data_IF_803943005452
#
_entry.id   IF_803943005452
#
_cell.length_a   1.000
_cell.length_b   1.000
_cell.length_c   1.000
_cell.angle_alpha   90.00
_cell.angle_beta   90.00
_cell.angle_gamma   90.00
#
_symmetry.space_group_name_H-M   'P 1'
#
loop_
_entity.id
_entity.type
_entity.pdbx_description
1 polymer ?
#
# COMPACT_ATOMS: atom_id res chain seq x y z
N UNK A 1 -10.76 6.38 5.25
CA UNK A 1 -9.51 5.91 5.54
C UNK A 1 -8.81 7.12 6.38
N UNK A 2 -8.70 8.30 5.95
CA UNK A 2 -8.07 9.09 7.45
C UNK A 2 -8.90 10.10 8.20
N UNK A 3 -10.13 9.87 8.45
CA UNK A 3 -11.33 10.23 9.19
C UNK A 3 -10.09 10.63 10.59
N UNK A 4 -10.44 11.75 11.39
CA UNK A 4 -10.14 11.85 12.30
C UNK A 4 -8.59 12.30 12.47
N UNK A 5 -7.40 12.33 11.52
CA UNK A 5 -6.14 12.25 10.77
C UNK A 5 -6.11 13.87 11.01
N UNK A 6 -5.08 14.60 11.51
CA UNK A 6 -4.77 15.95 11.26
C UNK A 6 -3.21 15.92 10.88
N UNK A 7 -3.04 16.23 9.06
CA UNK A 7 -1.96 16.74 8.62
C UNK A 7 -2.20 18.07 8.10
N UNK A 8 -0.13 18.09 8.64
CA UNK A 8 0.40 19.43 8.31
C UNK A 8 0.82 19.66 6.95
N UNK A 9 0.40 20.48 5.94
CA UNK A 9 0.84 20.72 5.31
C UNK A 9 1.82 21.29 4.78
N UNK A 10 3.34 21.55 4.94
CA UNK A 10 4.67 22.36 4.76
C UNK A 10 4.70 22.78 3.51
N UNK A 11 4.29 24.09 2.92
CA UNK A 11 4.60 24.40 1.69
C UNK A 11 5.94 25.74 1.33
N UNK A 12 6.59 24.85 0.35
CA UNK A 12 8.09 26.02 0.41
C UNK A 12 7.99 26.67 -1.09
N UNK A 13 8.31 27.40 -0.86
CA UNK A 13 9.38 28.22 -2.61
C UNK A 13 9.56 27.30 -3.52
N UNK A 14 8.59 27.06 -4.61
CA UNK A 14 8.81 26.01 -5.43
C UNK A 14 7.60 26.30 -6.56
N UNK A 15 8.34 26.76 -7.80
CA UNK A 15 6.99 25.95 -8.93
C UNK A 15 6.22 24.89 -8.27
N UNK A 16 6.56 23.97 -7.82
CA UNK A 16 6.07 22.67 -7.71
C UNK A 16 4.81 22.90 -6.77
N UNK A 17 4.82 23.62 -5.97
CA UNK A 17 3.45 23.92 -4.74
C UNK A 17 1.96 24.05 -5.37
N UNK A 18 1.56 24.33 -6.92
CA UNK A 18 0.82 24.06 -7.15
C UNK A 18 0.18 22.70 -6.84
N UNK A 19 1.39 21.68 -7.15
CA UNK A 19 0.67 20.18 -6.72
C UNK A 19 0.11 19.85 -5.60
N UNK A 20 0.71 20.76 -4.46
CA UNK A 20 -0.09 20.58 -3.18
C UNK A 20 -1.72 20.60 -3.28
N UNK A 21 -1.96 21.91 -3.95
CA UNK A 21 -3.09 22.20 -4.11
C UNK A 21 -4.07 20.74 -4.44
N UNK A 22 -3.75 19.89 -5.01
CA UNK A 22 -4.78 18.75 -5.53
C UNK A 22 -4.30 17.82 -4.81
N UNK A 23 -2.98 17.93 -4.00
CA UNK A 23 -2.75 16.62 -2.74
C UNK A 23 -4.61 16.85 -1.54
N UNK A 24 -3.86 18.79 -1.20
CA UNK A 24 -5.24 18.82 -0.32
C UNK A 24 -6.49 18.20 -0.75
N UNK A 25 -6.51 18.57 -1.87
CA UNK A 25 -8.07 18.24 -2.07
C UNK A 25 -8.26 16.46 -2.17
N UNK A 26 -7.00 15.81 -2.64
CA UNK A 26 -6.99 14.27 -2.03
C UNK A 26 -7.35 14.02 -0.55
N UNK A 27 -6.40 14.70 0.18
CA UNK A 27 -6.67 14.60 1.78
C UNK A 27 -8.05 14.35 2.24
N UNK A 28 -8.80 15.83 1.63
CA UNK A 28 -10.14 16.19 2.26
C UNK A 28 -10.62 15.14 1.90
N UNK A 29 -10.62 14.61 0.27
CA UNK A 29 -11.55 13.78 0.07
C UNK A 29 -11.50 12.30 1.03
N UNK A 30 -10.46 11.80 1.42
CA UNK A 30 -10.35 10.58 2.68
C UNK A 30 -10.55 11.21 4.12
N UNK A 31 -11.77 12.41 4.02
CA UNK A 31 -11.85 12.78 5.31
C UNK A 31 -10.72 13.23 6.70
N UNK A 32 -9.80 13.52 6.07
CA UNK A 32 -8.22 14.39 7.01
C UNK A 32 -8.84 15.56 7.53
N UNK A 33 -8.53 16.30 8.63
CA UNK A 33 -8.40 17.46 8.51
C UNK A 33 -6.84 17.81 8.24
N UNK A 34 -6.90 19.27 7.03
CA UNK A 34 -5.61 19.88 6.53
C UNK A 34 -5.48 20.87 6.92
N UNK A 35 -4.01 21.35 7.87
CA UNK A 35 -3.66 22.67 7.32
C UNK A 35 -2.60 22.93 6.77
N UNK A 36 -2.42 23.81 6.03
CA UNK A 36 -1.20 24.17 5.35
C UNK A 36 -0.82 25.55 5.72
N UNK A 37 0.54 25.30 6.00
CA UNK A 37 1.37 26.08 6.30
C UNK A 37 2.29 26.84 5.08
N UNK A 38 2.87 28.04 4.85
CA UNK A 38 3.59 28.54 3.70
C UNK A 38 4.69 29.47 4.15
N UNK A 39 5.87 29.24 3.73
CA UNK A 39 7.09 30.56 3.54
C UNK A 39 7.00 31.76 3.21
N UNK A 40 6.84 32.66 3.53
CA UNK A 40 6.61 33.88 2.67
C UNK A 40 7.47 33.59 1.10
N UNK A 41 7.94 32.90 0.83
CA UNK A 41 8.60 32.68 -0.37
C UNK A 41 7.33 31.84 -1.34
N UNK A 42 6.72 31.23 -0.63
CA UNK A 42 5.91 29.91 -1.18
C UNK A 42 4.58 30.91 -1.82
N UNK A 43 4.42 31.91 -1.48
CA UNK A 43 3.16 32.77 -1.94
C UNK A 43 3.16 33.63 -2.95
N UNK A 44 4.45 33.57 -3.64
CA UNK A 44 4.86 33.79 -5.19
C UNK A 44 4.60 32.45 -6.00
N UNK A 45 4.18 31.62 -5.59
CA UNK A 45 3.69 30.32 -6.84
C UNK A 45 2.51 29.92 -6.61
N UNK A 46 1.54 30.07 -5.51
CA UNK A 46 0.38 29.75 -5.65
C UNK A 46 0.12 30.79 -4.01
N UNK A 47 -1.32 31.21 -4.09
CA UNK A 47 -1.81 32.06 -3.31
C UNK A 47 -2.76 31.25 -2.30
N UNK A 48 -2.48 32.05 -1.12
CA UNK A 48 -3.16 31.29 0.10
C UNK A 48 -4.30 31.08 0.35
N UNK A 49 -5.57 31.27 -0.53
CA UNK A 49 -6.91 31.49 -0.70
C UNK A 49 -6.94 30.15 -1.28
N UNK A 50 -5.89 30.01 -2.36
CA UNK A 50 -6.31 28.29 -3.10
C UNK A 50 -6.36 27.04 -1.70
N UNK A 51 -5.59 27.03 -0.91
CA UNK A 51 -5.65 26.11 0.07
C UNK A 51 -6.64 26.63 1.23
N UNK A 52 -7.24 27.46 1.57
CA UNK A 52 -8.06 27.69 2.33
C UNK A 52 -9.34 27.38 1.52
N UNK A 53 -9.21 27.62 0.39
CA UNK A 53 -11.00 26.81 -0.22
C UNK A 53 -10.87 25.61 -0.13
N UNK A 54 -9.74 24.64 -0.43
CA UNK A 54 -9.61 23.44 -0.83
C UNK A 54 -9.87 22.63 0.58
N UNK A 55 -9.63 23.11 1.69
CA UNK A 55 -9.22 22.65 3.55
C UNK A 55 -10.24 23.21 4.25
N UNK A 56 -10.78 24.35 3.96
CA UNK A 56 -11.79 25.11 4.58
C UNK A 56 -11.40 25.55 6.19
N UNK A 57 -9.79 25.47 6.13
CA UNK A 57 -8.73 26.11 7.37
C UNK A 57 -8.19 27.34 6.75
N UNK A 58 -7.82 28.09 7.53
CA UNK A 58 -7.10 29.29 7.36
C UNK A 58 -5.88 28.52 6.95
N UNK A 59 -4.98 29.38 5.96
CA UNK A 59 -3.62 28.99 5.68
C UNK A 59 -2.57 30.07 6.90
N UNK A 60 -1.54 29.24 6.99
CA UNK A 60 -0.99 29.85 8.10
C UNK A 60 0.66 30.42 7.58
N UNK A 61 0.67 31.52 7.94
CA UNK A 61 2.37 31.94 6.99
C UNK A 61 2.90 32.92 8.20
N UNK A 62 2.63 33.85 8.83
CA UNK A 62 2.84 34.25 9.69
C UNK A 62 3.27 33.91 11.43
N UNK A 63 3.94 34.29 11.78
CA UNK A 63 4.14 33.55 13.44
C UNK A 63 2.96 34.40 14.72
N UNK A 64 3.08 35.41 13.78
CA UNK A 64 2.82 36.93 14.90
C UNK A 64 1.14 37.50 14.10
N UNK A 65 0.82 36.41 13.64
CA UNK A 65 -0.79 36.90 13.01
C UNK A 65 -1.43 37.20 14.29
N UNK A 66 -1.87 39.16 14.13
CA UNK A 66 -2.40 39.10 15.86
C UNK A 66 -3.69 38.89 15.23
N UNK A 67 -4.47 38.40 14.26
CA UNK A 67 -5.73 37.69 14.07
C UNK A 67 -5.56 36.35 14.86
N UNK A 68 -5.67 36.28 15.71
CA UNK A 68 -5.56 34.96 16.58
C UNK A 68 -6.08 35.03 17.93
N UNK A 69 -6.53 33.65 18.36
CA UNK A 69 -7.07 33.27 19.57
C UNK A 69 -6.19 32.63 20.65
N UNK A 70 -5.95 33.65 21.72
CA UNK A 70 -5.13 33.57 22.78
C UNK A 70 -4.25 32.21 23.10
N UNK A 71 -4.44 31.20 22.09
CA UNK A 71 -3.38 30.45 22.17
C UNK A 71 -2.04 30.60 21.00
N UNK A 72 -0.66 29.54 21.53
CA UNK A 72 0.50 30.06 20.63
C UNK A 72 0.09 29.17 19.31
N UNK A 73 -0.54 29.50 18.61
CA UNK A 73 -0.90 28.47 17.54
C UNK A 73 0.11 27.16 16.75
N UNK A 74 1.20 27.43 16.45
CA UNK A 74 1.79 26.66 16.34
C UNK A 74 2.22 25.03 17.54
N UNK A 75 2.19 26.11 18.68
CA UNK A 75 2.22 24.84 19.55
C UNK A 75 1.03 23.94 19.69
N UNK A 76 -0.27 24.86 19.48
CA UNK A 76 -1.40 23.75 19.80
C UNK A 76 -1.68 23.38 18.32
N UNK A 77 -1.40 23.37 17.37
CA UNK A 77 -0.85 22.36 16.21
C UNK A 77 0.07 21.49 16.07
N UNK A 78 1.18 22.05 16.84
CA UNK A 78 2.06 20.72 16.93
C UNK A 78 1.56 19.15 17.64
N UNK A 79 1.18 19.53 18.94
CA UNK A 79 -0.01 18.84 19.35
C UNK A 79 -0.89 17.86 19.01
N UNK A 80 -1.81 18.15 17.80
CA UNK A 80 -2.76 17.56 17.40
C UNK A 80 -2.29 17.29 15.72
N UNK A 81 -1.36 17.45 15.53
CA UNK A 81 -0.54 16.75 13.84
C UNK A 81 -0.18 15.42 14.33
N UNK A 82 -0.70 14.79 13.41
CA UNK A 82 -0.29 13.27 13.48
C UNK A 82 0.69 12.86 12.08
N UNK A 83 0.68 14.15 11.51
CA UNK A 83 1.95 13.31 10.19
C UNK A 83 2.05 15.10 9.64
N UNK A 84 3.44 15.47 9.79
CA UNK A 84 3.76 16.84 8.70
C UNK A 84 4.52 16.26 7.36
N UNK A 85 3.79 17.09 6.46
CA UNK A 85 4.61 16.97 4.89
C UNK A 85 5.02 18.52 4.59
N UNK A 86 6.29 18.12 4.15
CA UNK A 86 7.01 19.76 3.42
C UNK A 86 7.27 19.15 2.35
N UNK A 87 6.59 19.86 1.98
CA UNK A 87 6.56 19.22 -0.13
C UNK A 87 5.42 20.96 -0.50
N UNK A 88 6.30 21.18 -1.74
CA UNK A 88 7.65 20.85 -2.29
C UNK A 88 8.68 21.38 -0.85
N UNK A 89 9.85 20.67 -0.57
CA UNK A 89 10.79 21.06 0.25
C UNK A 89 11.70 21.76 -0.57
N UNK A 90 11.98 23.25 -0.50
CA UNK A 90 13.36 23.99 -0.98
C UNK A 90 14.65 23.44 -0.32
N UNK A 91 15.54 23.35 -1.03
CA UNK A 91 17.15 23.49 -0.02
C UNK A 91 17.44 24.52 1.07
N UNK A 92 16.87 25.52 0.78
CA UNK A 92 16.67 26.44 2.21
C UNK A 92 15.84 25.69 3.21
N UNK A 93 15.03 25.50 3.32
CA UNK A 93 13.85 25.25 4.16
C UNK A 93 14.40 23.51 4.73
N UNK A 94 15.01 22.43 3.95
CA UNK A 94 15.96 21.95 4.77
C UNK A 94 17.33 21.97 5.05
N UNK A 95 17.94 22.70 4.64
CA UNK A 95 18.61 23.42 5.53
C UNK A 95 18.32 24.05 6.67
N UNK A 96 17.59 25.13 7.16
CA UNK A 96 16.96 25.40 8.12
C UNK A 96 16.50 23.91 8.58
N UNK A 97 15.78 23.08 8.51
CA UNK A 97 15.47 22.41 9.86
C UNK A 97 16.41 21.13 10.03
N UNK A 98 17.60 20.95 9.02
CA UNK A 98 18.59 20.26 9.17
C UNK A 98 19.23 21.08 10.53
N UNK A 99 19.36 22.20 10.71
CA UNK A 99 20.05 22.88 11.46
C UNK A 99 19.71 23.69 12.91
N UNK A 100 18.24 23.12 12.75
CA UNK A 100 17.37 23.36 14.13
C UNK A 100 17.15 25.35 14.02
N UNK A 101 17.36 26.07 12.28
CA UNK A 101 16.69 26.88 12.56
C UNK A 101 15.11 27.52 12.44
N UNK A 102 14.21 28.26 12.89
CA UNK A 102 12.84 27.92 13.69
C UNK A 102 12.57 29.30 13.27
N UNK A 103 12.85 30.23 12.33
CA UNK A 103 12.99 31.33 11.71
C UNK A 103 11.45 31.99 11.40
N UNK A 104 10.28 31.26 10.94
CA UNK A 104 9.47 31.19 10.41
C UNK A 104 8.42 30.58 11.24
N UNK A 105 6.85 30.91 10.46
CA UNK A 105 5.70 30.01 10.77
C UNK A 105 6.03 28.29 10.76
N UNK A 106 6.41 28.19 9.13
CA UNK A 106 6.74 26.92 9.02
C UNK A 106 7.57 25.70 9.30
N UNK A 107 8.88 26.81 9.76
CA UNK A 107 9.86 25.56 10.57
C UNK A 107 9.46 25.61 11.86
N UNK A 108 9.05 26.89 12.87
CA UNK A 108 8.95 26.91 14.21
C UNK A 108 8.00 25.38 14.43
N UNK A 109 6.81 25.26 13.60
CA UNK A 109 5.76 24.41 13.61
C UNK A 109 6.38 22.83 13.74
N UNK A 110 7.30 22.67 12.35
CA UNK A 110 7.84 21.57 12.11
C UNK A 110 8.63 21.03 13.38
N UNK A 111 9.33 22.19 13.60
CA UNK A 111 10.25 21.53 14.61
C UNK A 111 9.53 21.36 16.08
N UNK A 112 8.47 22.10 16.44
CA UNK A 112 7.91 21.63 17.81
C UNK A 112 6.85 20.59 17.87
N UNK A 113 6.33 20.09 16.33
CA UNK A 113 5.86 18.61 16.20
C UNK A 113 6.55 17.28 16.55
N UNK A 114 6.06 16.28 17.22
CA UNK A 114 6.71 15.40 17.94
C UNK A 114 6.36 14.19 17.12
N UNK A 115 5.41 14.30 16.20
CA UNK A 115 4.62 13.10 14.86
C UNK A 115 5.81 12.78 13.69
N UNK A 116 5.59 12.14 13.07
CA UNK A 116 6.26 11.89 12.04
C UNK A 116 6.25 12.99 10.86
N UNK A 117 7.77 13.18 10.25
CA UNK A 117 8.18 13.74 9.69
C UNK A 117 8.44 13.75 8.22
N UNK A 118 7.72 13.72 6.81
CA UNK A 118 8.07 13.51 5.76
C UNK A 118 8.24 14.92 4.86
N UNK A 119 9.79 14.78 4.12
CA UNK A 119 10.35 15.58 3.52
C UNK A 119 9.96 15.53 1.94
N UNK A 120 9.83 16.01 0.99
CA UNK A 120 9.57 15.67 -0.33
C UNK A 120 10.39 17.06 -1.69
N UNK A 121 12.08 16.74 -1.34
CA UNK A 121 12.61 17.86 -2.32
C UNK A 121 12.34 17.92 -3.11
N UNK A 122 12.29 19.47 -3.56
CA UNK A 122 12.25 19.86 -5.28
C UNK A 122 13.25 20.94 -5.52
N UNK A 123 13.61 20.75 -6.19
CA UNK A 123 15.11 21.82 -6.55
C UNK A 123 16.15 21.64 -7.89
N UNK A 124 16.32 22.43 -8.56
CA UNK A 124 17.35 22.14 -9.52
C UNK A 124 18.17 20.99 -9.23
N UNK A 125 18.91 20.54 -10.36
CA UNK A 125 19.63 18.53 -9.87
C UNK A 125 21.04 19.41 -9.85
N UNK A 126 21.62 20.83 -9.92
CA UNK A 126 22.73 20.94 -9.49
C UNK A 126 22.58 20.79 -7.64
N UNK A 127 21.67 21.81 -7.24
CA UNK A 127 21.38 22.00 -5.89
C UNK A 127 21.13 20.49 -5.06
N UNK A 128 20.21 19.80 -5.84
CA UNK A 128 20.40 18.67 -5.46
C UNK A 128 21.28 18.12 -5.23
N UNK A 129 22.34 17.30 -5.93
CA UNK A 129 23.77 16.90 -5.74
C UNK A 129 24.48 17.75 -5.24
N UNK A 130 24.26 19.10 -4.52
CA UNK A 130 25.30 19.79 -3.85
C UNK A 130 25.45 19.22 -2.26
N UNK A 131 26.81 18.66 -2.19
CA UNK A 131 27.20 17.87 -1.48
C UNK A 131 26.65 18.43 0.03
N UNK A 132 26.33 19.84 0.18
CA UNK A 132 25.78 20.84 1.37
C UNK A 132 24.46 20.10 1.70
N UNK A 133 23.67 20.30 0.35
CA UNK A 133 21.80 19.65 0.38
C UNK A 133 22.18 18.16 1.00
N UNK A 134 23.08 17.25 0.37
CA UNK A 134 23.00 15.56 0.35
C UNK A 134 23.11 15.67 1.93
N UNK A 135 24.55 16.37 2.76
CA UNK A 135 24.92 16.22 4.03
C UNK A 135 23.16 16.61 4.91
N UNK A 136 22.81 17.67 4.65
CA UNK A 136 21.55 18.23 5.07
C UNK A 136 20.35 17.45 5.70
N UNK A 137 19.92 16.37 4.07
CA UNK A 137 18.64 15.61 3.95
C UNK A 137 19.50 14.29 4.67
N UNK A 138 20.75 13.85 4.76
CA UNK A 138 21.53 12.71 5.59
C UNK A 138 21.10 12.90 6.58
N UNK A 139 21.02 14.21 7.66
CA UNK A 139 21.04 14.73 8.55
C UNK A 139 19.76 14.36 9.08
N UNK A 140 18.34 15.11 8.32
CA UNK A 140 17.49 14.47 8.72
C UNK A 140 17.01 13.12 9.19
N UNK A 141 17.19 12.57 7.99
CA UNK A 141 16.98 10.94 8.18
C UNK A 141 17.55 10.52 9.38
N UNK A 142 19.01 10.79 9.46
CA UNK A 142 19.42 10.45 11.09
C UNK A 142 18.68 10.77 12.00
N UNK A 143 18.05 11.93 11.88
CA UNK A 143 17.19 12.29 12.91
C UNK A 143 15.36 11.76 13.24
N UNK A 144 15.38 10.86 12.29
CA UNK A 144 14.32 9.61 11.93
C UNK A 144 13.09 10.40 10.99
N UNK A 145 13.41 11.39 10.57
CA UNK A 145 12.51 12.05 9.16
C UNK A 145 12.61 11.24 7.67
N UNK A 146 11.81 11.28 7.25
CA UNK A 146 11.80 10.55 6.13
C UNK A 146 11.68 11.07 4.99
N UNK A 147 13.14 11.37 4.10
CA UNK A 147 13.42 12.17 2.58
C UNK A 147 13.03 10.76 1.47
N UNK A 148 11.63 11.70 1.10
CA UNK A 148 11.72 10.84 -0.21
C UNK A 148 12.85 11.13 -1.37
N UNK A 149 13.18 10.22 -2.34
CA UNK A 149 13.82 10.47 -3.70
C UNK A 149 12.73 11.40 -4.59
N UNK A 150 13.46 12.59 -4.78
CA UNK A 150 12.78 13.20 -6.02
C UNK A 150 12.80 12.05 -7.37
N UNK A 151 11.84 12.77 -7.96
CA UNK A 151 12.10 12.14 -9.65
C UNK A 151 12.67 12.40 -10.76
N UNK A 152 12.96 11.76 -11.50
CA UNK A 152 14.44 12.10 -12.69
C UNK A 152 13.41 12.87 -13.24
N UNK A 153 13.52 13.88 -14.53
CA UNK A 153 12.92 14.39 -15.99
C UNK A 153 13.44 15.39 -16.20
N UNK A 154 12.33 16.50 -17.08
CA UNK A 154 12.33 17.46 -17.23
C UNK A 154 11.94 18.43 -15.99
N UNK A 155 13.02 19.81 -16.03
CA UNK A 155 12.38 20.51 -15.03
C UNK A 155 12.06 21.78 -15.50
N UNK A 156 11.42 22.78 -14.36
CA UNK A 156 11.04 23.94 -14.74
C UNK A 156 12.11 24.96 -15.61
N UNK A 157 13.57 25.09 -15.30
CA UNK A 157 14.49 25.15 -15.19
C UNK A 157 15.12 24.73 -17.12
N UNK A 158 14.70 23.99 -18.04
CA UNK A 158 14.45 23.26 -19.14
C UNK A 158 15.76 22.24 -18.80
N UNK A 159 15.95 22.05 -18.04
CA UNK A 159 17.08 20.87 -17.42
C UNK A 159 16.29 19.45 -17.43
N UNK A 160 17.17 18.01 -17.52
CA UNK A 160 16.97 17.23 -17.77
C UNK A 160 17.48 16.68 -16.39
N UNK A 161 16.99 15.62 -15.52
CA UNK A 161 17.21 15.72 -14.29
C UNK A 161 16.98 15.29 -13.30
N UNK A 162 17.53 14.95 -11.89
CA UNK A 162 16.71 14.58 -10.37
C UNK A 162 16.73 15.77 -9.93
N UNK A 163 15.56 15.94 -8.89
CA UNK A 163 15.06 17.00 -8.44
C UNK A 163 13.84 17.46 -8.58
N UNK A 164 12.50 17.06 -9.38
CA UNK A 164 11.36 16.99 -9.70
C UNK A 164 10.92 16.54 -8.82
N UNK A 165 10.21 17.38 -7.72
CA UNK A 165 8.93 16.65 -6.69
C UNK A 165 8.30 15.46 -7.52
N UNK A 166 8.16 14.10 -6.87
CA UNK A 166 7.29 13.06 -6.82
C UNK A 166 5.90 13.50 -7.14
N UNK A 167 5.00 13.00 -7.70
CA UNK A 167 3.78 12.98 -7.86
C UNK A 167 2.76 12.93 -6.92
N UNK A 168 1.55 13.43 -6.61
CA UNK A 168 0.61 13.93 -5.84
C UNK A 168 0.18 12.59 -5.07
N UNK A 169 -0.15 11.13 -6.21
CA UNK A 169 -0.27 10.09 -5.65
C UNK A 169 1.04 9.20 -5.18
N UNK A 170 1.80 9.55 -4.89
CA UNK A 170 3.65 8.99 -4.54
C UNK A 170 3.41 9.61 -3.23
N UNK A 171 3.25 11.03 -2.60
CA UNK A 171 3.13 11.63 -1.72
C UNK A 171 1.70 11.41 -0.34
N UNK A 172 0.61 11.12 -1.54
CA UNK A 172 -0.27 10.52 -0.75
C UNK A 172 -0.06 9.24 -0.24
N UNK A 173 0.61 8.28 -0.67
CA UNK A 173 1.01 6.56 -0.56
C UNK A 173 1.99 6.83 0.19
N UNK A 174 3.05 7.75 0.62
CA UNK A 174 3.45 7.64 1.42
C UNK A 174 2.70 8.28 2.78
N UNK A 175 2.21 9.14 3.00
CA UNK A 175 1.10 9.33 3.74
C UNK A 175 0.56 8.29 4.47
N UNK A 176 -0.19 7.68 3.53
CA UNK A 176 -1.04 6.76 4.16
C UNK A 176 -0.52 5.43 4.38
N UNK A 177 0.55 4.88 4.21
CA UNK A 177 1.89 4.33 4.81
C UNK A 177 2.15 4.24 6.35
N UNK A 178 2.20 5.99 6.75
CA UNK A 178 2.91 6.19 8.02
C UNK A 178 1.21 6.06 8.86
N UNK A 179 0.41 6.66 8.18
CA UNK A 179 -1.14 7.09 9.30
C UNK A 179 -2.43 6.49 8.78
N UNK A 180 -2.69 5.68 8.17
CA UNK A 180 -3.70 5.32 7.81
C UNK A 180 -4.49 4.53 8.70
N UNK A 181 -3.34 3.32 9.24
CA UNK A 181 -3.84 2.04 10.41
C UNK A 181 -2.73 2.29 11.30
N UNK A 182 -3.15 1.54 12.42
CA UNK A 182 -2.47 1.65 13.44
C UNK A 182 -1.05 0.45 13.06
N UNK A 183 0.31 0.19 13.17
CA UNK A 183 1.25 -0.53 13.13
C UNK A 183 1.35 -1.33 13.85
N UNK A 184 0.00 -2.50 14.16
CA UNK A 184 -0.24 -3.56 14.67
C UNK A 184 0.55 -5.17 13.97
N UNK A 185 1.06 -4.65 12.90
CA UNK A 185 2.09 -5.87 11.64
C UNK A 185 3.12 -5.16 11.70
N UNK A 186 3.79 -4.49 12.44
CA UNK A 186 4.56 -3.77 12.57
C UNK A 186 5.96 -5.05 12.99
N UNK A 187 6.90 -5.43 12.16
CA UNK A 187 8.07 -6.37 12.29
C UNK A 187 7.74 -7.90 12.06
N UNK A 188 6.33 -7.91 11.30
CA UNK A 188 5.58 -9.00 10.96
C UNK A 188 6.30 -9.33 9.21
N UNK A 189 6.73 -10.41 8.99
CA UNK A 189 6.46 -10.71 7.12
C UNK A 189 5.82 -11.31 6.95
N UNK A 190 5.22 -10.74 5.95
CA UNK A 190 3.82 -11.26 5.16
C UNK A 190 4.03 -11.48 3.71
N UNK A 191 3.39 -12.94 3.87
CA UNK A 191 3.50 -13.49 2.03
C UNK A 191 1.95 -13.51 1.33
N UNK A 192 2.25 -12.83 0.70
CA UNK A 192 0.71 -13.25 0.11
C UNK A 192 0.48 -13.12 -1.45
N UNK A 193 -0.18 -14.48 -1.90
CA UNK A 193 -0.10 -14.56 -3.37
C UNK A 193 -1.63 -14.29 -3.89
N UNK A 194 -1.28 -13.98 -5.15
CA UNK A 194 -2.27 -13.31 -5.90
C UNK A 194 -2.25 -13.68 -7.34
N UNK A 195 -3.17 -13.35 -8.26
CA UNK A 195 -3.67 -13.08 -9.68
C UNK A 195 -4.09 -14.84 -10.03
N UNK A 196 -4.00 -14.71 -11.13
CA UNK A 196 -4.58 -16.64 -11.84
C UNK A 196 -2.66 -17.14 -12.25
N UNK A 197 -2.59 -18.12 -12.38
CA UNK A 197 -1.59 -18.97 -13.04
C UNK A 197 -1.63 -19.29 -14.41
N UNK A 198 -1.18 -18.85 -15.36
CA UNK A 198 -1.33 -19.19 -16.46
C UNK A 198 -0.41 -20.70 -17.19
N UNK A 199 -0.90 -21.63 -17.19
CA UNK A 199 -0.28 -22.98 -17.73
C UNK A 199 -0.64 -23.36 -19.37
N UNK A 200 1.07 -23.18 -20.19
CA UNK A 200 1.08 -22.75 -21.27
C UNK A 200 0.68 -24.33 -21.87
N UNK A 201 -0.20 -23.89 -22.88
CA UNK A 201 -0.33 -24.86 -24.25
C UNK A 201 0.63 -25.06 -25.56
N UNK A 202 0.53 -23.63 -25.83
CA UNK A 202 2.14 -23.10 -27.15
C UNK A 202 2.32 -22.07 -26.64
N UNK A 203 2.99 -20.70 -27.24
CA UNK A 203 3.66 -19.96 -27.23
C UNK A 203 2.44 -18.60 -27.58
N UNK A 204 1.20 -19.16 -27.90
CA UNK A 204 0.08 -18.17 -28.10
C UNK A 204 -0.83 -18.55 -27.09
N UNK A 205 -1.08 -19.87 -26.24
CA UNK A 205 -2.17 -20.48 -25.35
C UNK A 205 -2.35 -20.50 -24.61
N UNK A 206 -2.80 -20.22 -23.58
CA UNK A 206 -2.85 -20.90 -22.16
C UNK A 206 -4.34 -21.07 -21.58
N UNK A 207 -4.14 -22.48 -20.66
CA UNK A 207 -5.02 -22.34 -19.38
C UNK A 207 -5.26 -21.37 -18.75
N UNK A 208 -5.92 -20.86 -17.76
CA UNK A 208 -6.22 -20.13 -16.95
C UNK A 208 -7.43 -19.93 -15.90
N UNK A 209 -7.05 -19.31 -14.96
CA UNK A 209 -8.75 -18.84 -13.95
C UNK A 209 -8.82 -17.61 -14.57
N UNK A 210 -10.41 -17.09 -13.94
CA UNK A 210 -10.67 -15.87 -13.92
C UNK A 210 -10.33 -14.58 -13.15
N UNK A 211 -9.62 -15.01 -12.04
CA UNK A 211 -8.98 -13.75 -11.22
C UNK A 211 -8.67 -13.10 -11.80
N UNK A 212 -9.08 -11.85 -11.10
CA UNK A 212 -8.26 -10.56 -11.33
C UNK A 212 -6.71 -10.55 -10.70
N UNK A 213 -7.04 -10.96 -9.46
CA UNK A 213 -5.90 -10.87 -8.62
C UNK A 213 -6.09 -9.53 -7.40
N UNK A 214 -7.32 -9.01 -7.80
CA UNK A 214 -7.67 -7.86 -6.81
C UNK A 214 -8.11 -8.51 -5.26
N UNK A 215 -8.35 -8.86 -4.77
CA UNK A 215 -8.18 -9.64 -3.20
C UNK A 215 -6.46 -9.51 -2.80
N UNK A 216 -5.74 -10.66 -3.23
CA UNK A 216 -4.65 -10.63 -3.09
C UNK A 216 -3.90 -9.29 -3.29
N UNK A 217 -4.02 -8.52 -3.99
CA UNK A 217 -3.64 -7.15 -4.18
C UNK A 217 -3.82 -6.22 -2.89
N UNK A 218 -5.38 -6.09 -2.59
CA UNK A 218 -5.57 -5.56 -1.28
C UNK A 218 -5.05 -6.31 0.15
N UNK A 219 -4.64 -7.14 0.26
CA UNK A 219 -4.60 -8.12 1.21
C UNK A 219 -2.95 -7.25 1.70
N UNK A 220 -2.16 -7.31 0.39
CA UNK A 220 -0.66 -7.31 0.08
C UNK A 220 -0.41 -5.33 0.86
N UNK A 221 -1.69 -4.60 0.06
CA UNK A 221 -1.85 -3.40 0.32
C UNK A 221 -2.05 -3.27 1.93
N UNK A 222 -3.25 -3.46 2.38
CA UNK A 222 -3.77 -3.61 3.87
C UNK A 222 -2.43 -3.94 4.89
N UNK A 223 -2.06 -4.98 4.41
CA UNK A 223 -0.68 -5.60 5.35
C UNK A 223 0.04 -4.51 5.48
N UNK A 224 0.69 -3.66 4.03
CA UNK A 224 1.95 -2.78 4.31
C UNK A 224 1.70 -1.58 4.97
N UNK A 225 0.38 -1.26 5.02
CA UNK A 225 -0.54 0.02 5.81
C UNK A 225 -0.57 -0.61 7.01
N UNK A 226 -0.46 -1.54 7.46
CA UNK A 226 -0.57 -1.75 9.06
C UNK A 226 0.83 -1.85 9.71
N UNK A 227 1.73 -2.05 8.75
CA UNK A 227 3.43 -1.59 8.83
C UNK A 227 4.02 -3.21 8.75
N UNK A 228 3.44 -4.15 8.01
CA UNK A 228 4.45 -4.99 7.75
C UNK A 228 5.55 -5.22 6.78
N UNK A 229 6.46 -6.53 6.45
CA UNK A 229 7.26 -5.73 5.86
C UNK A 229 6.36 -7.30 4.46
N UNK A 230 6.24 -7.35 3.25
CA UNK A 230 4.84 -8.07 2.61
C UNK A 230 5.90 -8.00 1.70
N UNK A 231 5.97 -9.66 1.15
CA UNK A 231 6.23 -9.69 -0.41
C UNK A 231 4.85 -10.69 -0.81
N UNK A 232 4.25 -9.96 -2.09
CA UNK A 232 3.46 -10.18 -3.03
C UNK A 232 4.04 -11.19 -4.10
N UNK A 233 3.72 -12.50 -4.50
CA UNK A 233 3.94 -13.39 -5.38
C UNK A 233 2.78 -13.33 -6.66
N UNK A 234 3.05 -12.75 -6.95
CA UNK A 234 1.38 -12.61 -8.52
C UNK A 234 2.00 -13.13 -9.76
N UNK A 235 0.82 -13.98 -10.03
CA UNK A 235 0.69 -14.12 -11.70
C UNK A 235 -0.26 -13.34 -12.63
N UNK A 236 0.21 -12.82 -13.51
CA UNK A 236 -0.26 -11.55 -14.39
C UNK A 236 -1.26 -11.15 -13.82
N UNK A 237 -1.11 -10.05 -14.00
CA UNK A 237 -1.85 -9.38 -13.22
C UNK A 237 -2.24 -7.90 -14.35
N UNK A 238 -3.02 -7.50 -14.40
CA UNK A 238 -3.32 -5.83 -14.71
C UNK A 238 -3.51 -4.47 -13.87
N UNK A 239 -3.45 -4.90 -12.48
CA UNK A 239 -2.79 -4.34 -11.93
C UNK A 239 -1.90 -3.77 -11.28
N UNK A 240 -1.63 -2.25 -11.03
CA UNK A 240 0.17 -1.92 -10.52
C UNK A 240 0.12 -2.81 -8.88
N UNK A 241 1.31 -3.20 -8.76
CA UNK A 241 1.42 -3.78 -7.18
C UNK A 241 1.00 -2.27 -6.48
N UNK A 242 0.83 -2.77 -5.18
CA UNK A 242 0.83 -1.40 -4.14
C UNK A 242 2.50 -1.04 -3.85
N UNK A 243 2.66 0.17 -3.67
CA UNK A 243 4.01 0.59 -3.39
C UNK A 243 4.79 0.10 -1.70
N UNK A 244 5.66 0.44 -1.63
CA UNK A 244 6.46 -0.28 -0.51
C UNK A 244 6.39 -1.72 -0.23
N UNK A 245 6.26 -2.72 -0.88
CA UNK A 245 6.11 -4.10 -0.79
C UNK A 245 7.30 -4.49 -2.25
N UNK A 246 7.66 -6.12 -1.41
CA UNK A 246 8.61 -6.59 -2.53
C UNK A 246 7.51 -7.35 -3.36
N UNK A 247 7.64 -7.70 -4.76
CA UNK A 247 6.65 -8.13 -5.78
C UNK A 247 7.47 -8.98 -6.39
N UNK A 248 7.17 -10.36 -6.45
CA UNK A 248 7.40 -11.49 -7.21
C UNK A 248 6.70 -12.06 -8.77
N UNK A 249 6.90 -11.83 -9.61
CA UNK A 249 5.94 -12.04 -10.65
C UNK A 249 6.38 -13.35 -11.40
N UNK A 250 5.28 -14.33 -11.12
CA UNK A 250 5.53 -15.83 -11.57
C UNK A 250 4.32 -16.12 -12.86
N UNK A 251 4.85 -16.53 -13.12
CA UNK A 251 3.77 -17.24 -14.56
C UNK A 251 2.65 -18.32 -14.39
N UNK A 252 3.45 -19.69 -14.04
CA UNK A 252 2.75 -21.07 -13.46
C UNK A 252 2.52 -21.61 -12.50
N UNK A 253 1.80 -22.00 -12.45
CA UNK A 253 1.53 -22.91 -10.90
C UNK A 253 3.04 -23.00 -10.57
N UNK A 254 4.24 -23.65 -11.19
CA UNK A 254 5.09 -24.58 -10.91
C UNK A 254 5.80 -23.23 -10.38
N UNK A 255 6.17 -21.70 -11.12
CA UNK A 255 6.62 -21.08 -10.63
C UNK A 255 6.38 -20.19 -9.05
N UNK A 256 5.28 -20.29 -8.98
CA UNK A 256 4.19 -19.78 -7.82
C UNK A 256 4.88 -20.79 -6.63
N UNK A 257 4.55 -22.09 -7.17
CA UNK A 257 5.07 -23.17 -5.99
C UNK A 257 6.72 -22.63 -5.54
N UNK A 258 7.75 -23.08 -6.65
CA UNK A 258 8.75 -22.43 -6.44
C UNK A 258 9.06 -21.12 -5.71
N UNK A 259 8.55 -20.26 -6.03
CA UNK A 259 8.53 -18.95 -5.06
C UNK A 259 8.21 -18.81 -3.88
N UNK A 260 7.00 -19.36 -3.59
CA UNK A 260 6.43 -19.46 -2.10
C UNK A 260 7.57 -20.68 -1.31
N UNK A 261 7.99 -21.85 -1.91
CA UNK A 261 8.97 -22.61 -1.23
C UNK A 261 9.49 -21.43 -0.71
N UNK A 262 10.56 -20.97 -1.65
CA UNK A 262 11.99 -19.97 -1.52
C UNK A 262 12.41 -18.92 -0.59
N UNK A 263 10.48 -18.52 -0.10
CA UNK A 263 9.97 -17.87 0.70
C UNK A 263 9.89 -17.74 2.02
N UNK A 264 9.19 -18.84 2.12
CA UNK A 264 8.19 -18.80 3.57
C UNK A 264 8.49 -19.47 4.38
N UNK A 265 9.92 -19.89 4.75
CA UNK A 265 10.63 -20.00 5.90
C UNK A 265 10.52 -18.54 6.97
N UNK A 266 10.66 -17.96 6.35
CA UNK A 266 10.97 -16.22 6.83
C UNK A 266 9.73 -15.45 7.28
N UNK A 267 8.53 -16.06 6.77
CA UNK A 267 7.41 -15.09 6.98
C UNK A 267 6.94 -15.49 8.38
N UNK A 268 6.12 -14.54 8.68
CA UNK A 268 5.03 -14.82 10.36
C UNK A 268 3.70 -14.74 9.63
N UNK A 269 3.18 -14.61 8.63
CA UNK A 269 2.21 -15.13 7.88
C UNK A 269 1.82 -15.13 6.43
N UNK A 270 0.91 -16.17 6.23
CA UNK A 270 1.47 -16.62 4.68
C UNK A 270 -0.21 -17.05 4.39
N UNK A 271 -0.56 -16.15 3.13
CA UNK A 271 -1.83 -15.97 2.66
C UNK A 271 -1.84 -15.89 1.20
N UNK A 272 -2.96 -17.73 1.04
CA UNK A 272 -3.02 -18.22 -0.71
C UNK A 272 -4.00 -17.51 -0.75
N UNK A 273 -4.12 -16.70 -1.88
CA UNK A 273 -5.01 -16.02 -2.51
C UNK A 273 -5.59 -16.30 -3.84
N UNK A 274 -4.01 -16.30 -4.10
CA UNK A 274 -4.11 -16.64 -5.83
C UNK A 274 -4.99 -17.66 -6.09
N UNK A 275 -5.30 -17.81 -7.13
CA UNK A 275 -6.28 -18.89 -8.02
C UNK A 275 -5.24 -19.78 -8.73
N UNK A 276 -4.84 -20.64 -8.50
CA UNK A 276 -3.32 -21.35 -9.06
C UNK A 276 -4.37 -22.08 -9.81
N UNK A 277 -4.08 -22.64 -10.99
CA UNK A 277 -4.46 -23.88 -11.74
C UNK A 277 -4.43 -25.51 -11.21
N UNK A 278 -5.15 -26.04 -10.91
CA UNK A 278 -5.01 -27.39 -10.38
C UNK A 278 -4.59 -28.36 -11.09
N UNK A 279 -4.54 -28.24 -12.47
CA UNK A 279 -4.00 -28.62 -13.75
C UNK A 279 -3.28 -27.91 -14.79
N UNK A 280 -2.13 -28.76 -15.33
CA UNK A 280 -1.37 -28.46 -16.26
C UNK A 280 -1.45 -29.25 -17.66
N UNK A 281 -1.06 -28.72 -18.99
CA UNK A 281 -0.66 -29.37 -19.92
C UNK A 281 0.72 -30.26 -19.75
N UNK A 282 0.45 -31.93 -19.84
CA UNK A 282 1.92 -32.76 -19.98
C UNK A 282 2.82 -32.23 -20.85
N UNK A 283 2.39 -32.10 -22.14
CA UNK A 283 3.52 -31.45 -23.26
C UNK A 283 3.06 -30.58 -23.99
N UNK A 284 3.68 -29.10 -23.23
CA UNK A 284 3.39 -28.02 -23.87
C UNK A 284 4.12 -27.87 -25.35
N UNK A 285 3.40 -27.69 -26.37
CA UNK A 285 4.29 -26.98 -27.43
C UNK A 285 4.92 -26.41 -27.48
N UNK A 286 6.22 -25.84 -28.07
CA UNK A 286 7.49 -25.05 -28.22
C UNK A 286 6.98 -24.09 -29.18
N UNK A 287 6.12 -24.48 -30.69
CA UNK A 287 5.88 -24.02 -31.50
C UNK A 287 4.07 -23.96 -31.54
N UNK A 288 3.38 -23.00 -32.14
CA UNK A 288 2.39 -22.85 -32.40
C UNK A 288 1.32 -24.20 -32.91
N UNK A 289 0.58 -24.60 -32.10
CA UNK A 289 0.12 -25.66 -32.84
C UNK A 289 -1.33 -25.04 -34.25
N UNK A 290 -0.36 -25.42 -35.38
CA UNK A 290 -1.71 -25.47 -36.33
C UNK A 290 -3.13 -25.95 -36.49
N UNK A 291 -3.75 -24.91 -36.78
CA UNK A 291 -5.39 -26.04 -36.89
C UNK A 291 -5.07 -27.22 -37.81
N UNK A 292 -5.93 -28.02 -37.24
CA UNK A 292 -6.14 -29.67 -37.66
C UNK A 292 -7.59 -29.72 -38.77
N UNK A 293 -7.77 -30.64 -39.54
CA UNK A 293 -9.48 -30.99 -39.21
C UNK A 293 -9.81 -31.48 -38.84
N UNK A 294 -8.42 -32.41 -38.01
CA UNK A 294 -9.91 -33.30 -36.63
C UNK A 294 -9.59 -31.95 -35.58
N UNK A 295 -10.29 -32.83 -34.52
CA UNK A 295 -10.57 -32.35 -32.85
C UNK A 295 -9.00 -31.91 -32.23
N UNK A 296 -9.05 -30.99 -31.77
CA UNK A 296 -7.93 -31.16 -30.39
C UNK A 296 -7.89 -31.41 -29.10
N UNK A 297 -7.24 -32.62 -28.73
CA UNK A 297 -7.16 -33.00 -27.56
C UNK A 297 -6.22 -32.36 -26.50
N UNK A 298 -6.20 -31.83 -25.44
CA UNK A 298 -5.21 -31.70 -24.42
C UNK A 298 -4.87 -32.95 -23.27
N UNK A 299 -3.95 -33.52 -23.33
CA UNK A 299 -3.51 -34.10 -21.76
C UNK A 299 -3.38 -33.72 -20.93
N UNK A 300 -4.06 -33.33 -19.64
CA UNK A 300 -4.21 -32.49 -18.90
C UNK A 300 -2.83 -33.19 -17.47
N UNK A 301 -1.95 -33.12 -16.53
CA UNK A 301 -1.54 -33.56 -15.39
C UNK A 301 -1.94 -32.56 -14.37
N UNK A 302 -2.04 -33.30 -12.88
CA UNK A 302 -2.08 -32.11 -11.43
C UNK A 302 -0.88 -31.45 -11.63
N UNK A 303 -0.99 -29.98 -10.80
CA UNK A 303 0.19 -29.52 -10.64
C UNK A 303 0.28 -29.52 -8.96
N UNK A 304 1.52 -29.10 -8.51
CA UNK A 304 2.20 -29.07 -6.72
C UNK A 304 0.89 -27.95 -6.02
N UNK A 305 0.04 -28.96 -4.78
CA UNK A 305 -0.36 -28.57 -4.21
C UNK A 305 0.28 -27.54 -3.30
N UNK A 306 0.53 -26.03 -3.57
CA UNK A 306 0.51 -25.15 -2.48
C UNK A 306 0.49 -25.01 -1.25
N UNK A 307 -1.17 -25.12 -1.37
CA UNK A 307 -1.39 -24.42 -0.10
C UNK A 307 -0.84 -26.22 1.14
N UNK A 308 -1.19 -27.56 0.75
CA UNK A 308 -0.72 -28.44 1.04
C UNK A 308 1.26 -28.55 1.81
N UNK A 309 1.50 -27.96 0.75
CA UNK A 309 2.73 -27.76 0.95
C UNK A 309 3.39 -26.89 2.27
N UNK A 310 3.19 -25.56 1.85
CA UNK A 310 2.85 -24.95 3.04
C UNK A 310 2.48 -25.54 4.37
N UNK A 311 1.60 -26.28 4.71
CA UNK A 311 1.28 -26.80 5.75
C UNK A 311 1.77 -27.73 6.08
N UNK A 312 2.39 -29.08 5.27
CA UNK A 312 3.17 -29.68 5.92
C UNK A 312 4.60 -29.20 6.47
N UNK A 313 5.09 -28.27 5.86
CA UNK A 313 6.64 -27.15 6.31
C UNK A 313 5.98 -26.11 7.08
N UNK A 314 4.77 -25.66 7.43
CA UNK A 314 4.50 -24.62 8.68
C UNK A 314 5.45 -24.60 9.97
N UNK A 315 6.28 -23.72 10.03
CA UNK A 315 7.00 -23.52 11.31
C UNK A 315 6.34 -23.05 12.74
N UNK A 316 6.93 -23.75 13.78
CA UNK A 316 5.66 -22.54 15.10
C UNK A 316 5.72 -21.49 14.88
N UNK A 317 5.04 -20.96 15.52
CA UNK A 317 4.13 -19.78 15.00
C UNK A 317 3.99 -18.58 13.66
N UNK A 318 4.29 -19.47 13.19
CA UNK A 318 3.46 -18.99 11.38
C UNK A 318 1.98 -19.30 11.48
N UNK A 319 1.08 -18.69 10.82
CA UNK A 319 -0.19 -18.50 10.44
C UNK A 319 -0.03 -18.56 9.04
N UNK A 320 -1.47 -19.84 8.59
CA UNK A 320 -1.42 -19.76 7.80
C UNK A 320 -2.72 -19.68 7.13
N UNK A 321 -3.11 -18.73 6.39
CA UNK A 321 -4.76 -18.29 5.85
C UNK A 321 -4.65 -19.06 4.29
N UNK A 322 -5.99 -19.79 3.86
CA UNK A 322 -6.06 -20.05 2.23
C UNK A 322 -7.41 -19.30 2.31
N UNK A 323 -7.75 -19.36 0.77
CA UNK A 323 -8.76 -19.25 0.08
C UNK A 323 -9.56 -20.22 -0.43
N UNK A 324 -10.79 -20.34 -0.07
CA UNK A 324 -11.91 -21.71 -0.96
C UNK A 324 -12.90 -20.88 -1.51
N UNK A 325 -12.98 -21.51 -2.44
CA UNK A 325 -14.09 -20.62 -3.76
C UNK A 325 -15.20 -22.08 -3.93
N UNK A 326 -15.95 -22.41 -2.99
CA UNK A 326 -16.95 -23.48 -3.49
C UNK A 326 -18.61 -23.08 -3.69
N UNK A 327 -19.39 -23.81 -4.93
CA UNK A 327 -20.25 -23.26 -5.42
C UNK A 327 -21.46 -24.34 -4.65
N UNK A 328 -20.97 -25.47 -3.99
CA UNK A 328 -22.30 -26.19 -3.03
C UNK A 328 -21.10 -26.95 -1.99
N UNK A 329 -22.03 -27.28 -0.75
CA UNK A 329 -21.44 -27.70 0.40
C UNK A 329 -20.23 -26.68 1.00
N UNK A 330 -20.54 -25.95 0.97
CA UNK A 330 -19.33 -24.68 1.18
C UNK A 330 -18.24 -25.04 2.68
N UNK A 331 -19.47 -24.55 3.13
CA UNK A 331 -18.40 -24.97 4.95
C UNK A 331 -18.03 -25.95 5.24
N UNK A 332 -18.74 -27.78 4.74
CA UNK A 332 -17.98 -28.84 4.92
C UNK A 332 -17.07 -29.14 4.07
N UNK A 333 -16.89 -28.19 2.88
CA UNK A 333 -15.83 -28.59 2.33
C UNK A 333 -14.23 -28.01 2.55
N UNK A 334 -14.44 -26.36 2.63
CA UNK A 334 -14.07 -25.82 3.58
C UNK A 334 -13.32 -26.12 5.11
N UNK A 335 -14.23 -27.08 5.91
CA UNK A 335 -13.67 -27.39 7.17
C UNK A 335 -12.54 -28.52 6.31
N UNK A 336 -12.94 -29.34 5.74
CA UNK A 336 -12.33 -30.70 5.47
C UNK A 336 -11.12 -30.00 5.01
N UNK A 337 -10.83 -28.91 4.13
CA UNK A 337 -9.44 -28.36 3.32
C UNK A 337 -8.82 -27.37 4.59
N UNK A 338 -9.58 -27.09 5.49
CA UNK A 338 -8.53 -26.77 6.77
C UNK A 338 -7.86 -27.67 7.02
N UNK A 339 -8.36 -28.63 7.60
CA UNK A 339 -7.80 -29.61 8.60
C UNK A 339 -6.99 -30.29 7.44
N UNK A 340 -6.93 -30.63 6.50
CA UNK A 340 -6.56 -31.00 5.22
C UNK A 340 -5.18 -30.66 4.96
N UNK A 341 -5.34 -29.15 4.96
CA UNK A 341 -3.88 -28.78 4.04
C UNK A 341 -3.05 -27.89 5.65
N UNK A 342 -3.62 -28.39 6.86
CA UNK A 342 -3.13 -28.07 8.17
C UNK A 342 -3.28 -26.06 7.99
N UNK A 343 -4.17 -25.61 7.40
CA UNK A 343 -3.98 -24.42 7.82
C UNK A 343 -4.42 -23.69 8.78
N UNK A 344 -4.54 -22.54 9.15
CA UNK A 344 -5.18 -21.98 10.39
C UNK A 344 -6.38 -21.29 10.23
N UNK A 345 -6.60 -20.99 9.10
CA UNK A 345 -7.71 -20.29 9.14
C UNK A 345 -8.04 -20.34 7.00
N UNK A 346 -9.47 -20.56 6.80
CA UNK A 346 -9.67 -20.74 5.62
C UNK A 346 -10.91 -19.65 5.31
N UNK A 347 -10.79 -19.05 4.24
CA UNK A 347 -11.69 -18.29 4.02
C UNK A 347 -12.49 -18.27 2.72
N UNK A 348 -13.79 -18.58 3.00
CA UNK A 348 -14.59 -19.26 1.80
C UNK A 348 -15.61 -18.25 1.70
N UNK A 349 -15.48 -17.73 -0.18
CA UNK A 349 -16.32 -16.87 -0.90
C UNK A 349 -17.75 -17.33 -1.55
N UNK A 350 -18.77 -17.26 -1.56
CA UNK A 350 -19.57 -17.66 -1.75
C UNK A 350 -20.16 -16.85 -2.72
N UNK A 351 -20.38 -17.94 -4.55
CA UNK A 351 -20.14 -17.27 -5.72
C UNK A 351 -21.67 -17.01 -5.95
N UNK A 352 -22.76 -17.53 -5.29
CA UNK A 352 -24.06 -17.91 -5.84
C UNK A 352 -24.89 -16.04 -5.43
N UNK A 353 -23.63 -15.35 -4.71
CA UNK A 353 -24.65 -14.07 -3.94
C UNK A 353 -24.42 -12.86 -4.81
N UNK A 354 -25.25 -12.11 -5.23
CA UNK A 354 -25.16 -11.14 -5.72
C UNK A 354 -23.41 -9.62 -5.33
N UNK A 355 -23.50 -8.91 -5.82
CA UNK A 355 -22.08 -8.97 -4.96
C UNK A 355 -20.73 -9.43 -4.98
N UNK A 356 -20.77 -10.65 -4.92
CA UNK A 356 -19.94 -11.24 -4.64
C UNK A 356 -19.04 -12.01 -5.67
N UNK A 357 -18.15 -11.24 -6.62
CA UNK A 357 -17.48 -12.12 -7.87
C UNK A 357 -16.17 -11.66 -7.89
N UNK A 358 -15.38 -12.33 -9.13
CA UNK A 358 -14.01 -12.14 -9.67
C UNK A 358 -13.39 -10.33 -9.73
N UNK A 359 -15.15 -9.70 -10.62
CA UNK A 359 -14.52 -8.55 -10.61
C UNK A 359 -14.99 -7.63 -9.84
N UNK A 360 -16.17 -7.68 -8.63
CA UNK A 360 -16.45 -6.74 -7.97
C UNK A 360 -15.37 -6.19 -6.89
N UNK A 361 -15.74 -4.93 -6.31
CA UNK A 361 -15.07 -4.22 -5.13
C UNK A 361 -15.59 -4.63 -4.02
N UNK A 362 -16.75 -5.29 -3.97
CA UNK A 362 -17.09 -5.70 -2.72
C UNK A 362 -16.83 -7.74 -2.62
N UNK A 363 -17.06 -8.24 -1.60
CA UNK A 363 -17.10 -9.52 -1.04
C UNK A 363 -18.26 -10.00 0.25
N UNK A 364 -18.57 -11.20 -0.32
CA UNK A 364 -18.92 -11.87 1.15
C UNK A 364 -18.30 -13.05 1.29
N UNK A 365 -17.87 -13.08 2.69
CA UNK A 365 -16.58 -14.20 3.14
C UNK A 365 -17.52 -14.87 4.42
N UNK A 366 -16.68 -16.09 4.21
CA UNK A 366 -16.67 -16.94 6.08
C UNK A 366 -15.47 -17.09 5.80
N UNK A 367 -15.46 -16.84 7.61
CA UNK A 367 -14.11 -17.53 7.85
C UNK A 367 -14.40 -18.49 8.79
N UNK A 368 -13.71 -19.11 8.38
CA UNK A 368 -13.53 -20.71 9.08
C UNK A 368 -12.15 -20.98 9.60
N UNK A 369 -12.24 -21.42 11.20
CA UNK A 369 -10.89 -21.73 11.90
C UNK A 369 -11.57 -22.99 12.39
N UNK A 370 -10.41 -23.64 13.19
CA UNK A 370 -10.47 -24.80 13.68
C UNK A 370 -11.59 -24.71 15.16
N UNK A 371 -12.29 -24.29 15.34
CA UNK A 371 -12.69 -23.74 16.75
C UNK A 371 -14.43 -22.78 16.14
N UNK A 372 -13.93 -22.42 15.09
CA UNK A 372 -15.57 -21.28 14.88
C UNK A 372 -15.50 -20.66 13.57
N UNK A 373 -16.92 -20.87 12.99
CA UNK A 373 -17.20 -20.31 11.61
C UNK A 373 -18.05 -18.74 11.65
N UNK A 374 -17.44 -17.67 11.17
CA UNK A 374 -17.92 -16.47 11.22
C UNK A 374 -18.59 -15.53 9.62
N UNK A 375 -19.66 -15.98 9.77
CA UNK A 375 -20.31 -15.45 8.44
C UNK A 375 -20.20 -13.82 8.58
N UNK A 376 -19.51 -13.05 7.46
CA UNK A 376 -19.48 -11.47 7.56
C UNK A 376 -20.51 -11.43 6.37
N UNK A 377 -20.84 -9.92 6.75
CA UNK A 377 -21.86 -9.28 5.85
C UNK A 377 -21.26 -8.70 4.45
N UNK A 378 -22.18 -8.48 3.41
CA UNK A 378 -21.13 -7.68 2.20
C UNK A 378 -20.65 -6.58 2.73
N UNK A 379 -19.62 -6.98 2.31
CA UNK A 379 -18.58 -5.41 3.18
C UNK A 379 -17.29 -5.12 1.52
N UNK A 380 -16.60 -4.11 1.76
CA UNK A 380 -15.56 -3.97 0.42
C UNK A 380 -14.46 -4.84 0.53
N UNK A 381 -13.64 -5.28 -0.20
CA UNK A 381 -12.33 -6.07 -0.25
C UNK A 381 -11.25 -5.33 1.07
N UNK A 382 -11.46 -3.78 0.76
CA UNK A 382 -10.44 -3.54 2.05
C UNK A 382 -10.64 -3.77 3.84
N UNK A 383 -12.27 -3.86 3.95
CA UNK A 383 -12.45 -4.07 5.33
C UNK A 383 -12.89 -5.20 5.65
N UNK A 384 -12.47 -6.36 4.38
CA UNK A 384 -12.52 -8.15 4.33
C UNK A 384 -11.55 -8.06 4.96
N UNK A 385 -9.74 -7.47 4.40
CA UNK A 385 -8.77 -7.46 4.74
C UNK A 385 -8.09 -7.39 5.87
N UNK A 386 -8.88 -6.36 6.71
CA UNK A 386 -8.58 -6.02 8.28
C UNK A 386 -8.85 -6.89 8.92
N UNK A 387 -9.71 -7.69 8.47
CA UNK A 387 -10.35 -9.13 9.38
C UNK A 387 -9.32 -10.53 9.22
N UNK A 388 -8.19 -10.46 8.27
CA UNK A 388 -7.26 -12.02 7.96
C UNK A 388 -5.96 -11.62 8.71
N UNK A 389 -5.85 -10.53 9.26
CA UNK A 389 -4.51 -10.46 9.40
C UNK A 389 -4.48 -10.45 11.04
N UNK A 390 -5.91 -10.37 11.75
CA UNK A 390 -5.76 -10.42 13.13
C UNK A 390 -5.73 -11.82 13.97
N UNK A 391 -5.03 -12.12 14.81
CA UNK A 391 -5.38 -13.22 15.33
C UNK A 391 -6.63 -13.83 16.02
N UNK A 392 -7.29 -13.32 15.99
CA UNK A 392 -8.67 -13.61 16.76
C UNK A 392 -9.46 -12.37 16.01
N UNK A 393 -10.91 -12.38 15.50
CA UNK A 393 -11.64 -11.71 15.23
C UNK A 393 -11.81 -10.82 16.40
N UNK A 394 -12.66 -11.53 17.73
CA UNK A 394 -12.60 -10.80 18.98
C UNK A 394 -11.93 -9.35 19.07
N UNK A 395 -10.55 -9.48 19.10
CA UNK A 395 -9.77 -8.60 19.46
C UNK A 395 -10.85 -7.05 18.51
N UNK A 396 -11.01 -7.13 17.51
CA UNK A 396 -11.60 -5.98 16.62
C UNK A 396 -13.28 -5.33 17.19
N UNK A 397 -13.50 -6.27 18.15
CA UNK A 397 -15.08 -5.65 18.93
C UNK A 397 -14.79 -4.67 19.90
N UNK A 398 -13.86 -4.55 20.49
CA UNK A 398 -13.27 -3.91 21.51
C UNK A 398 -12.52 -2.68 21.51
N UNK A 399 -12.36 -2.64 20.31
CA UNK A 399 -11.82 -1.19 19.49
C UNK A 399 -12.23 -0.20 18.75
N UNK A 400 -13.41 -0.35 18.99
CA UNK A 400 -14.68 0.65 18.38
C UNK A 400 -15.27 1.47 19.70
#
# INVERSE_FOLDING_TARGET
MLKGKNIVLAVTGSIAAYKIANLASMLGKLHAKVTVLMTANATNFINPITFETLTGNKCLIDTFDRNFQYNVEHVSLAKETDLVLVAPASANVIGKIANGIADDMLTTTVMACSCKKIIAPAMNTQMYLNPIVQDNMNKLRRFGMEVITPDTGHLACGDDGIGKMPSEQVLLDYILREIAFEKDLAGKKVLVTAGATMEKIDPVRYISNHSTGKMGYAIAENAMLRGADVTLITGKSILTPPPFINVVPVISAQDMFDAVRDCMEEQDIIIKAAAVADYRPVNPAEEKIKKQEDDMSIRLERTDDILGYIGEHKKPGQFICGFSMETQNMLENSRKKLLKKKADMIVANNLKQEGAGFGADTNIVTFITADDVEEMPIMSKEEVCLLYTSPSPRDVEESR
#
